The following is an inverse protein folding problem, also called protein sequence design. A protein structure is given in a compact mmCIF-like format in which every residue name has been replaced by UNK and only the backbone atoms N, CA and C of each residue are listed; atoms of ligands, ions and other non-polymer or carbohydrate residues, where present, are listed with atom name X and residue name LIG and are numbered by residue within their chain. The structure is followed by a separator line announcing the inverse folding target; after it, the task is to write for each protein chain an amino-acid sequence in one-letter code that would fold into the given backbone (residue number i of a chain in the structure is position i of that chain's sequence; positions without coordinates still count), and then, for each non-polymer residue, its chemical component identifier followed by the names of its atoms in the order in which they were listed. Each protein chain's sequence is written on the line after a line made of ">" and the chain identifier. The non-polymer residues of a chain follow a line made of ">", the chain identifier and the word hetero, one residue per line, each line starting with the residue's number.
data_IF_793732967895
#
_entry.id   IF_793732967895
#
_cell.length_a   1.000
_cell.length_b   1.000
_cell.length_c   1.000
_cell.angle_alpha   90.00
_cell.angle_beta   90.00
_cell.angle_gamma   90.00
#
_symmetry.space_group_name_H-M   'P 1'
#
loop_
_entity.id
_entity.type
_entity.pdbx_description
1 polymer ?
#
# COMPACT_ATOMS: atom_id res chain seq x y z
N UNK A 1 -3.61 -11.18 -19.86
CA UNK A 1 -3.84 -10.38 -18.61
C UNK A 1 -4.44 -11.85 -17.59
N UNK A 2 -3.70 -12.14 -16.47
CA UNK A 2 -4.26 -12.84 -15.44
C UNK A 2 -4.81 -11.94 -13.88
N UNK A 3 -6.30 -12.77 -13.96
CA UNK A 3 -6.98 -12.28 -12.78
C UNK A 3 -6.97 -12.81 -11.51
N UNK A 4 -6.81 -12.83 -10.57
CA UNK A 4 -7.49 -12.85 -9.00
C UNK A 4 -8.64 -12.78 -9.74
N UNK A 5 -9.58 -14.56 -10.09
CA UNK A 5 -10.86 -14.59 -9.76
C UNK A 5 -11.46 -14.26 -8.80
N UNK A 6 -11.22 -14.85 -7.62
CA UNK A 6 -12.01 -14.53 -6.26
C UNK A 6 -12.02 -12.93 -5.57
N UNK A 7 -11.15 -12.11 -6.12
CA UNK A 7 -10.90 -11.05 -5.33
C UNK A 7 -11.44 -9.80 -6.59
N UNK A 8 -11.89 -10.21 -7.85
CA UNK A 8 -12.56 -9.64 -8.64
C UNK A 8 -11.65 -8.85 -9.23
N UNK A 9 -10.34 -7.97 -9.07
CA UNK A 9 -9.80 -7.15 -9.30
C UNK A 9 -9.49 -6.78 -10.83
N UNK A 10 -10.48 -5.98 -11.53
CA UNK A 10 -10.17 -5.55 -13.20
C UNK A 10 -9.92 -4.77 -13.27
N UNK A 11 -8.89 -3.55 -12.28
CA UNK A 11 -7.73 -2.90 -12.74
C UNK A 11 -6.37 -3.08 -12.98
N UNK A 12 -5.98 -4.08 -11.68
CA UNK A 12 -4.90 -4.49 -11.89
C UNK A 12 -4.80 -5.93 -12.38
N UNK A 13 -3.35 -6.33 -13.26
CA UNK A 13 -3.62 -7.45 -13.99
C UNK A 13 -1.83 -7.71 -14.17
N UNK A 14 -1.41 -9.01 -13.74
CA UNK A 14 0.07 -9.32 -14.23
C UNK A 14 0.14 -9.10 -15.79
N UNK A 15 1.26 -9.19 -16.35
CA UNK A 15 1.85 -9.06 -17.83
C UNK A 15 2.81 -10.35 -18.42
N UNK A 16 2.45 -11.23 -19.01
CA UNK A 16 3.64 -12.00 -19.44
C UNK A 16 4.07 -11.66 -20.98
N UNK A 17 4.96 -11.19 -21.29
CA UNK A 17 5.37 -11.02 -22.67
C UNK A 17 6.35 -11.86 -22.64
N UNK A 18 6.37 -12.25 -24.30
CA UNK A 18 7.16 -13.23 -24.75
C UNK A 18 7.17 -12.91 -26.04
N UNK A 19 9.27 -12.80 -26.31
CA UNK A 19 9.99 -12.62 -27.61
C UNK A 19 10.91 -13.39 -27.91
N UNK A 20 11.11 -13.78 -28.95
CA UNK A 20 12.05 -15.17 -29.84
C UNK A 20 12.39 -15.97 -28.84
N UNK A 21 11.41 -16.35 -28.11
CA UNK A 21 11.35 -17.78 -26.89
C UNK A 21 11.66 -16.85 -26.02
N UNK A 22 12.02 -15.75 -25.25
CA UNK A 22 12.60 -15.72 -24.23
C UNK A 22 11.01 -14.83 -23.48
N UNK A 23 11.03 -15.14 -22.02
CA UNK A 23 9.74 -14.85 -21.76
C UNK A 23 10.00 -14.53 -20.23
N UNK A 24 9.63 -12.77 -19.85
CA UNK A 24 9.25 -11.59 -18.94
C UNK A 24 7.42 -11.32 -18.64
N UNK A 25 7.58 -11.92 -17.16
CA UNK A 25 6.70 -11.50 -16.25
C UNK A 25 6.69 -10.19 -15.67
N UNK A 26 5.70 -9.28 -15.77
CA UNK A 26 5.61 -8.06 -14.80
C UNK A 26 4.42 -8.65 -13.63
N UNK A 27 4.24 -8.79 -12.78
CA UNK A 27 3.51 -8.81 -11.81
C UNK A 27 2.67 -7.69 -11.31
N UNK A 28 3.06 -6.25 -11.44
CA UNK A 28 3.05 -5.27 -11.37
C UNK A 28 2.46 -5.59 -9.82
N UNK A 29 1.34 -4.51 -9.54
CA UNK A 29 0.82 -4.64 -7.84
C UNK A 29 0.10 -5.97 -7.88
N UNK A 30 -0.50 -6.85 -8.52
CA UNK A 30 -1.12 -7.99 -9.17
C UNK A 30 0.13 -9.25 -8.14
N UNK A 31 0.12 -9.24 -7.40
CA UNK A 31 0.81 -10.46 -6.73
C UNK A 31 0.26 -11.74 -6.88
N UNK A 32 0.78 -12.50 -7.87
CA UNK A 32 0.06 -14.07 -8.30
C UNK A 32 0.31 -14.69 -7.25
N UNK A 33 -1.10 -15.51 -7.06
CA UNK A 33 -1.59 -16.54 -6.60
C UNK A 33 -0.49 -17.62 -6.64
N UNK A 34 -0.75 -19.19 -5.50
CA UNK A 34 -0.24 -20.47 -5.63
C UNK A 34 -0.97 -20.31 -6.92
N UNK A 35 -2.40 -20.74 -7.22
CA UNK A 35 -2.41 -21.57 -8.32
C UNK A 35 -2.23 -20.62 -9.39
N UNK A 36 -1.96 -19.68 -9.31
CA UNK A 36 -1.97 -18.65 -10.64
C UNK A 36 -0.50 -18.87 -11.32
N UNK A 37 0.65 -19.11 -10.12
CA UNK A 37 1.79 -19.78 -10.54
C UNK A 37 1.89 -20.91 -11.51
N UNK A 38 1.31 -21.77 -10.57
CA UNK A 38 1.15 -23.31 -11.07
C UNK A 38 0.48 -23.27 -12.28
N UNK A 39 -0.32 -21.93 -12.89
CA UNK A 39 -1.26 -21.82 -14.26
C UNK A 39 -0.44 -21.38 -14.96
N UNK A 40 0.81 -20.72 -14.87
CA UNK A 40 1.47 -20.15 -15.34
C UNK A 40 3.04 -20.97 -16.23
N UNK A 41 3.20 -21.41 -15.31
CA UNK A 41 4.30 -22.73 -15.49
C UNK A 41 3.57 -24.08 -16.51
N UNK A 42 2.18 -24.22 -16.55
CA UNK A 42 1.50 -25.31 -16.87
C UNK A 42 1.45 -24.70 -18.14
N UNK A 43 1.12 -23.31 -18.57
CA UNK A 43 0.68 -22.79 -19.91
C UNK A 43 1.68 -22.34 -20.44
N UNK A 44 2.63 -21.67 -19.77
CA UNK A 44 4.17 -20.89 -20.63
C UNK A 44 5.33 -21.69 -20.00
N UNK A 45 5.51 -22.67 -19.45
CA UNK A 45 6.88 -23.72 -19.14
C UNK A 45 7.38 -22.59 -18.09
N UNK A 46 8.74 -22.43 -18.52
CA UNK A 46 10.23 -21.57 -17.91
C UNK A 46 9.55 -20.43 -18.40
N UNK A 47 9.67 -19.52 -17.03
CA UNK A 47 9.56 -17.77 -17.54
C UNK A 47 10.86 -17.44 -17.00
N UNK A 48 11.81 -16.54 -17.86
CA UNK A 48 13.15 -16.15 -18.04
C UNK A 48 13.24 -15.18 -16.67
N UNK A 49 12.40 -14.29 -16.73
CA UNK A 49 12.43 -13.23 -15.66
C UNK A 49 11.16 -12.87 -15.22
N UNK A 50 10.89 -12.95 -14.00
CA UNK A 50 9.93 -11.99 -13.08
C UNK A 50 9.83 -11.21 -12.09
N UNK A 51 9.46 -10.28 -12.09
CA UNK A 51 9.15 -8.91 -11.82
C UNK A 51 8.24 -8.96 -10.70
N UNK A 52 7.97 -9.22 -9.32
CA UNK A 52 7.52 -9.85 -8.42
C UNK A 52 7.25 -8.58 -7.31
N UNK A 53 6.61 -7.54 -7.17
CA UNK A 53 6.10 -6.97 -5.49
C UNK A 53 6.78 -7.89 -4.37
N UNK A 54 7.43 -7.28 -3.75
CA UNK A 54 7.91 -7.86 -2.08
C UNK A 54 7.80 -6.61 -0.91
N UNK A 55 7.00 -5.42 -1.19
CA UNK A 55 6.51 -4.29 -0.73
C UNK A 55 5.15 -4.28 -0.44
N UNK A 56 4.44 -3.89 0.92
CA UNK A 56 3.19 -3.44 0.87
C UNK A 56 3.13 -1.73 1.02
N UNK A 57 2.34 -1.29 0.08
CA UNK A 57 2.49 0.01 0.35
C UNK A 57 0.85 0.44 1.50
N UNK A 58 1.08 0.71 2.45
CA UNK A 58 -0.05 1.29 2.96
C UNK A 58 0.45 2.21 3.97
N UNK A 59 -0.87 2.39 5.55
CA UNK A 59 -0.42 3.45 6.25
C UNK A 59 -0.36 2.66 8.10
N UNK A 60 -0.09 1.38 7.76
CA UNK A 60 0.31 0.81 8.95
C UNK A 60 1.61 0.40 8.88
N UNK A 61 2.11 0.32 10.04
CA UNK A 61 1.86 0.74 11.08
C UNK A 61 2.18 2.10 11.70
N UNK A 62 2.39 2.83 10.05
CA UNK A 62 3.06 4.06 11.01
C UNK A 62 2.67 5.46 11.04
N UNK A 63 0.89 5.04 10.48
CA UNK A 63 0.09 5.92 10.55
C UNK A 63 -0.87 5.69 11.81
N UNK A 64 -0.59 4.36 12.59
CA UNK A 64 -1.76 4.24 13.84
C UNK A 64 -1.22 4.92 15.20
N UNK A 65 -2.03 5.38 15.28
CA UNK A 65 -1.46 6.21 17.32
C UNK A 65 -2.03 5.60 18.31
N UNK A 66 -2.63 4.83 18.27
CA UNK A 66 -2.81 3.12 19.07
C UNK A 66 -1.85 2.53 19.26
N UNK A 67 -0.52 2.99 18.30
CA UNK A 67 -0.06 1.89 18.93
C UNK A 67 1.75 2.77 19.03
N UNK A 68 2.22 2.54 20.23
CA UNK A 68 3.55 2.97 20.85
C UNK A 68 4.49 2.63 19.63
N UNK A 69 6.20 3.24 19.96
CA UNK A 69 7.44 3.08 18.87
C UNK A 69 7.55 1.74 19.17
N UNK A 70 7.28 0.82 19.78
CA UNK A 70 8.16 -0.76 19.77
C UNK A 70 6.70 -1.29 19.41
N UNK A 71 5.66 -1.22 19.17
CA UNK A 71 4.42 -1.86 18.77
C UNK A 71 4.51 -1.72 17.29
N UNK A 72 5.08 -0.67 16.99
CA UNK A 72 5.50 0.03 15.34
C UNK A 72 6.43 -0.58 14.36
N UNK A 73 7.70 -0.70 15.63
CA UNK A 73 8.49 -1.38 15.36
C UNK A 73 8.20 -3.25 14.99
N UNK A 74 7.66 -3.49 15.60
CA UNK A 74 7.38 -4.95 15.76
C UNK A 74 6.82 -5.22 14.93
N UNK A 75 5.57 -4.81 14.06
CA UNK A 75 4.58 -4.44 13.12
C UNK A 75 5.14 -4.68 12.03
N UNK A 76 5.98 -3.59 11.42
CA UNK A 76 7.56 -2.89 10.63
C UNK A 76 8.01 -4.73 10.15
N UNK A 77 8.70 -5.06 11.13
CA UNK A 77 9.56 -6.37 10.97
C UNK A 77 8.08 -7.64 10.79
N UNK A 78 7.02 -8.06 11.75
CA UNK A 78 6.49 -8.67 11.15
C UNK A 78 5.67 -8.79 9.57
N UNK A 79 5.39 -7.81 9.46
CA UNK A 79 5.22 -6.96 7.33
C UNK A 79 6.26 -7.32 6.95
N UNK A 80 7.37 -7.19 6.95
CA UNK A 80 8.56 -7.24 6.19
C UNK A 80 8.93 -8.60 5.67
N UNK A 81 9.12 -9.76 7.34
CA UNK A 81 9.17 -11.06 6.88
C UNK A 81 8.34 -11.76 6.37
N UNK A 82 6.58 -11.36 6.53
CA UNK A 82 5.57 -12.16 6.14
C UNK A 82 5.62 -11.74 4.27
N UNK A 83 6.10 -10.43 4.37
CA UNK A 83 6.16 -9.80 2.44
C UNK A 83 7.39 -10.77 1.82
N UNK A 84 8.27 -11.10 2.65
CA UNK A 84 9.62 -11.98 2.15
C UNK A 84 9.34 -13.26 2.00
N UNK A 85 8.93 -13.76 2.82
CA UNK A 85 8.10 -15.70 2.94
C UNK A 85 7.64 -15.54 1.78
N UNK A 86 6.54 -14.75 1.35
CA UNK A 86 5.22 -15.20 0.58
C UNK A 86 6.15 -15.04 -0.58
N UNK A 87 7.13 -13.87 -1.02
CA UNK A 87 7.87 -13.72 -2.35
C UNK A 87 8.43 -15.27 -2.68
N UNK A 88 9.13 -15.33 -1.56
CA UNK A 88 10.32 -16.47 -1.94
C UNK A 88 9.22 -17.99 -2.02
N UNK A 89 7.87 -18.32 -1.25
CA UNK A 89 7.15 -18.93 -1.58
C UNK A 89 6.86 -19.21 -3.09
N UNK A 90 6.57 -17.83 -3.53
CA UNK A 90 6.05 -17.70 -4.95
C UNK A 90 6.88 -17.75 -6.13
N UNK A 91 8.44 -17.55 -5.66
CA UNK A 91 9.50 -17.48 -6.54
C UNK A 91 9.96 -19.32 -6.71
N UNK A 92 9.87 -19.73 -5.65
CA UNK A 92 9.93 -21.45 -5.58
C UNK A 92 9.14 -22.10 -6.40
N UNK A 93 7.94 -21.51 -6.07
CA UNK A 93 6.56 -22.37 -6.94
C UNK A 93 6.74 -21.99 -8.57
N UNK A 94 7.36 -20.82 -8.83
CA UNK A 94 7.01 -20.06 -10.64
C UNK A 94 8.16 -20.96 -11.14
N UNK A 95 9.43 -20.52 -9.99
CA UNK A 95 11.02 -21.01 -10.45
C UNK A 95 11.29 -20.25 -11.59
N UNK A 96 11.60 -19.03 -11.99
CA UNK A 96 12.05 -18.77 -13.20
C UNK A 96 13.32 -18.31 -13.07
N UNK A 97 13.80 -18.51 -14.29
CA UNK A 97 15.26 -18.21 -14.62
C UNK A 97 16.09 -17.35 -13.47
N UNK A 98 15.31 -16.01 -13.33
CA UNK A 98 16.12 -14.86 -13.21
C UNK A 98 14.29 -14.04 -11.99
N UNK A 99 14.66 -13.66 -10.66
CA UNK A 99 13.94 -12.65 -10.15
C UNK A 99 14.27 -11.55 -9.76
N UNK A 100 13.46 -10.16 -10.01
CA UNK A 100 13.89 -8.98 -10.07
C UNK A 100 13.09 -8.38 -8.82
N UNK A 101 13.26 -7.92 -7.63
CA UNK A 101 12.16 -7.30 -6.50
C UNK A 101 11.53 -6.13 -7.59
N UNK A 102 10.57 -6.21 -7.29
CA UNK A 102 9.85 -4.83 -8.39
C UNK A 102 8.55 -4.34 -6.93
N UNK A 103 8.01 -3.44 -8.08
CA UNK A 103 6.92 -2.25 -7.30
C UNK A 103 8.00 -1.59 -5.84
N UNK A 104 9.08 -0.78 -5.87
CA UNK A 104 9.86 -0.56 -4.79
C UNK A 104 9.39 0.06 -3.58
N UNK A 105 10.39 0.82 -3.05
CA UNK A 105 10.07 1.54 -1.65
C UNK A 105 9.70 3.11 -2.24
N UNK A 106 8.95 3.59 -1.05
CA UNK A 106 8.59 5.09 -1.38
C UNK A 106 9.10 5.61 0.17
N UNK A 107 9.71 7.23 -0.35
CA UNK A 107 9.28 8.02 0.78
C UNK A 107 9.04 9.09 1.32
N UNK A 108 8.19 9.39 2.37
CA UNK A 108 6.91 10.17 2.61
C UNK A 108 8.41 11.49 2.84
N UNK A 109 7.74 12.74 2.51
CA UNK A 109 8.15 13.85 2.54
C UNK A 109 7.14 14.88 3.59
N UNK A 110 7.73 16.43 3.73
CA UNK A 110 7.23 17.05 4.35
C UNK A 110 7.32 16.62 5.79
N UNK A 111 6.25 17.12 6.93
CA UNK A 111 5.96 16.26 7.94
C UNK A 111 5.91 15.30 8.16
N UNK A 112 5.24 14.40 7.42
CA UNK A 112 5.40 12.85 7.31
C UNK A 112 6.75 12.10 7.27
N UNK A 113 7.99 12.55 6.89
CA UNK A 113 8.76 12.49 6.90
C UNK A 113 9.08 11.86 8.42
N UNK A 114 9.10 11.94 9.65
CA UNK A 114 9.38 11.20 10.55
C UNK A 114 8.95 9.54 10.78
N UNK A 115 8.05 9.74 9.68
CA UNK A 115 7.05 7.87 9.22
C UNK A 115 8.27 7.17 9.28
N UNK A 116 8.95 7.56 8.48
CA UNK A 116 9.98 6.79 6.94
C UNK A 116 10.84 5.47 7.75
N UNK A 117 10.75 5.70 9.11
CA UNK A 117 11.01 4.44 10.23
C UNK A 117 10.20 3.04 10.40
N UNK A 118 9.06 3.43 9.52
CA UNK A 118 7.79 2.47 10.55
C UNK A 118 7.20 1.64 9.20
N UNK A 119 7.43 1.99 8.09
CA UNK A 119 6.90 1.96 6.47
C UNK A 119 6.73 0.23 6.42
N UNK A 120 5.31 -0.51 6.09
CA UNK A 120 5.45 -1.98 5.57
C UNK A 120 6.43 -1.99 4.48
N UNK A 121 7.69 -1.41 4.46
CA UNK A 121 8.53 -1.26 2.83
C UNK A 121 10.07 -1.60 3.36
N UNK A 122 10.92 -2.25 2.61
CA UNK A 122 11.97 -2.32 2.88
C UNK A 122 12.68 -1.76 1.49
N UNK A 123 13.87 -1.38 1.06
CA UNK A 123 14.95 -1.53 0.03
C UNK A 123 15.04 -2.88 -0.90
N UNK A 124 15.21 -3.09 -1.76
CA UNK A 124 15.09 -3.65 -2.61
C UNK A 124 16.75 -4.81 -2.37
N UNK A 125 17.89 -4.24 -1.84
CA UNK A 125 18.84 -4.57 -1.70
C UNK A 125 18.54 -5.71 -0.03
N UNK A 126 18.10 -5.21 0.59
CA UNK A 126 17.21 -6.02 1.78
C UNK A 126 16.24 -7.02 1.04
N UNK A 127 15.81 -6.89 0.81
CA UNK A 127 14.51 -7.68 0.19
C UNK A 127 15.66 -9.22 -1.11
N UNK A 128 16.72 -8.48 -1.57
CA UNK A 128 17.35 -9.59 -2.03
C UNK A 128 18.63 -10.34 -1.28
N UNK A 129 19.31 -9.57 -0.39
CA UNK A 129 19.75 -10.39 0.69
C UNK A 129 18.81 -11.40 1.56
N UNK A 130 17.01 -10.89 1.98
CA UNK A 130 16.65 -11.95 2.75
C UNK A 130 16.30 -12.99 1.67
N UNK A 131 16.08 -13.28 0.82
CA UNK A 131 15.60 -14.22 -0.57
C UNK A 131 17.35 -14.97 -1.14
N UNK A 132 18.55 -14.24 -0.65
CA UNK A 132 19.52 -15.22 -0.23
C UNK A 132 19.89 -15.86 0.63
N UNK A 133 19.30 -15.31 1.52
CA UNK A 133 19.69 -15.71 3.01
C UNK A 133 18.23 -17.45 3.32
N UNK A 134 17.43 -17.10 3.15
CA UNK A 134 15.98 -18.32 2.59
C UNK A 134 16.56 -19.20 1.94
N UNK A 135 17.53 -18.67 0.75
CA UNK A 135 18.52 -19.94 0.20
C UNK A 135 16.88 -20.04 -1.45
N UNK A 136 17.23 -19.75 -2.59
CA UNK A 136 16.85 -20.13 -3.90
C UNK A 136 17.45 -21.42 -4.72
N UNK A 137 16.48 -22.26 -4.91
CA UNK A 137 17.21 -23.68 -5.43
C UNK A 137 16.94 -23.44 -7.09
N UNK A 138 16.99 -22.63 -7.77
CA UNK A 138 17.16 -22.25 -9.25
C UNK A 138 16.86 -21.36 -9.84
N UNK A 139 16.82 -19.98 -8.82
CA UNK A 139 16.29 -18.95 -9.37
C UNK A 139 17.53 -18.03 -9.21
N UNK A 140 18.11 -16.99 -9.92
CA UNK A 140 19.09 -15.88 -9.60
C UNK A 140 18.06 -14.47 -9.08
N UNK A 141 18.81 -14.16 -7.84
CA UNK A 141 17.93 -12.72 -7.71
C UNK A 141 18.91 -11.99 -8.92
N UNK A 142 18.42 -10.56 -9.33
CA UNK A 142 18.99 -9.89 -9.50
C UNK A 142 18.22 -8.48 -9.60
N UNK A 143 19.12 -7.23 -9.20
CA UNK A 143 18.82 -5.73 -9.16
C UNK A 143 19.35 -5.11 -10.39
N UNK A 144 18.61 -4.26 -10.73
CA UNK A 144 19.16 -3.22 -11.26
C UNK A 144 18.83 -1.82 -10.38
N UNK A 145 19.50 -0.37 -11.17
CA UNK A 145 18.95 0.99 -11.08
C UNK A 145 18.17 1.66 -11.87
N UNK A 146 18.60 2.89 -12.25
CA UNK A 146 17.98 3.37 -13.05
C UNK A 146 19.30 3.89 -14.43
N UNK A 147 18.58 3.27 -15.62
CA UNK A 147 19.33 3.24 -16.67
C UNK A 147 19.88 2.08 -16.48
N UNK A 148 20.20 1.29 -15.90
CA UNK A 148 20.73 -0.26 -16.30
C UNK A 148 20.02 -1.27 -16.99
N UNK A 149 20.46 -1.84 -17.64
CA UNK A 149 20.15 -2.86 -18.69
C UNK A 149 20.75 -4.41 -18.30
N UNK A 150 19.15 -5.43 -18.57
CA UNK A 150 19.82 -6.73 -18.22
C UNK A 150 19.62 -7.19 -19.04
N UNK A 151 20.87 -8.05 -19.91
CA UNK A 151 20.15 -9.23 -20.96
C UNK A 151 19.61 -10.20 -20.81
N UNK A 152 18.24 -10.56 -20.52
CA UNK A 152 17.65 -12.11 -20.29
C UNK A 152 18.18 -12.94 -20.97
N UNK A 153 18.76 -12.92 -22.13
CA UNK A 153 19.74 -14.17 -22.64
C UNK A 153 20.42 -14.32 -22.57
N UNK A 154 21.66 -13.54 -22.64
CA UNK A 154 23.20 -14.04 -21.33
C UNK A 154 22.89 -13.85 -19.82
N UNK A 155 21.75 -13.18 -19.43
CA UNK A 155 22.35 -13.14 -18.03
C UNK A 155 23.26 -12.19 -17.28
N UNK A 156 23.60 -10.95 -18.51
CA UNK A 156 24.85 -10.03 -18.24
C UNK A 156 23.65 -8.36 -17.95
N UNK A 157 24.45 -8.00 -17.17
CA UNK A 157 23.96 -6.69 -17.40
C UNK A 157 25.01 -5.59 -17.27
N UNK A 158 24.34 -4.41 -18.20
CA UNK A 158 25.71 -3.88 -18.66
C UNK A 158 26.63 -3.04 -17.73
N UNK A 159 26.25 -2.71 -16.52
CA UNK A 159 27.26 -2.56 -15.44
C UNK A 159 26.90 -2.96 -13.96
N UNK A 160 28.46 -2.99 -13.08
CA UNK A 160 27.79 -4.02 -11.96
C UNK A 160 26.83 -3.12 -11.48
N UNK A 161 26.02 -3.37 -10.60
CA UNK A 161 24.73 -3.43 -9.52
C UNK A 161 25.29 -2.57 -8.20
N UNK A 162 25.37 -1.29 -7.80
CA UNK A 162 26.05 -0.70 -7.08
C UNK A 162 24.49 -0.62 -6.11
N UNK A 163 24.93 -0.83 -4.75
CA UNK A 163 23.61 -0.91 -3.52
C UNK A 163 23.31 0.73 -2.84
N UNK A 164 22.69 0.63 -2.50
CA UNK A 164 21.72 2.26 -2.32
C UNK A 164 22.74 2.44 -1.04
N UNK A 165 22.85 3.40 -1.25
CA UNK A 165 23.75 4.50 -0.43
C UNK A 165 22.70 4.62 0.97
N UNK A 166 22.85 4.09 2.25
CA UNK A 166 22.26 4.50 2.96
C UNK A 166 22.44 6.30 3.83
N UNK A 167 23.25 6.93 3.73
CA UNK A 167 23.70 8.17 4.04
C UNK A 167 22.86 9.06 2.98
N UNK A 168 23.38 8.81 1.19
CA UNK A 168 22.39 9.59 0.45
C UNK A 168 20.98 9.42 0.88
N UNK A 169 20.15 8.26 0.93
CA UNK A 169 18.83 7.84 1.56
C UNK A 169 18.46 8.83 2.68
N UNK A 170 19.46 8.93 3.50
CA UNK A 170 18.96 9.91 4.62
C UNK A 170 19.18 10.82 4.58
N UNK A 171 20.33 11.60 3.47
CA UNK A 171 20.37 13.29 3.09
C UNK A 171 18.93 13.37 2.47
N UNK A 172 18.21 12.42 1.58
CA UNK A 172 17.57 12.69 0.31
C UNK A 172 16.13 13.10 1.52
N UNK A 173 15.64 11.92 2.68
CA UNK A 173 14.75 12.14 3.05
C UNK A 173 14.62 13.23 3.86
N UNK A 174 15.55 13.94 4.38
CA UNK A 174 15.79 15.23 5.03
C UNK A 174 15.78 16.18 4.69
N UNK A 175 16.43 16.67 3.46
CA UNK A 175 16.00 16.83 2.04
C UNK A 175 14.38 17.25 1.73
N UNK A 176 13.78 16.26 1.17
CA UNK A 176 12.23 16.30 0.94
C UNK A 176 11.52 16.74 2.44
N UNK A 177 11.83 17.27 3.36
CA UNK A 177 11.01 16.96 5.11
C UNK A 177 10.49 18.53 5.27
N UNK A 178 11.24 19.43 4.37
CA UNK A 178 10.47 20.95 4.30
C UNK A 178 9.65 20.76 3.12
N UNK A 179 9.25 19.77 2.26
CA UNK A 179 8.23 19.93 1.24
C UNK A 179 6.45 20.41 2.01
N UNK A 180 6.05 20.86 1.24
CA UNK A 180 4.48 21.14 1.49
C UNK A 180 3.48 20.61 0.78
N UNK A 181 2.51 20.23 1.13
CA UNK A 181 1.83 19.05 0.17
C UNK A 181 0.66 19.87 -0.65
N UNK A 182 0.28 19.90 -1.69
CA UNK A 182 -0.24 20.60 -2.59
C UNK A 182 -1.52 21.12 -1.76
N UNK A 183 -2.03 20.33 -1.16
CA UNK A 183 -3.59 20.83 -0.39
C UNK A 183 -3.32 21.63 0.38
N UNK A 184 -2.26 21.83 1.45
CA UNK A 184 -1.89 22.98 2.00
C UNK A 184 -2.02 24.45 1.44
N UNK A 185 -2.22 24.46 0.39
CA UNK A 185 -1.95 26.02 -0.66
C UNK A 185 -3.56 25.79 -0.76
N UNK A 186 -4.62 25.32 -0.08
CA UNK A 186 -5.79 25.52 -0.78
C UNK A 186 -6.62 26.49 0.87
N UNK A 187 -7.57 26.88 -0.04
CA UNK A 187 -8.55 27.93 1.02
C UNK A 187 -8.98 26.64 2.04
N UNK A 188 -8.98 27.06 3.24
CA UNK A 188 -9.38 26.29 4.29
C UNK A 188 -11.38 26.20 4.39
N UNK A 189 -11.84 25.06 4.34
CA UNK A 189 -13.20 25.09 4.26
C UNK A 189 -13.83 25.49 5.33
N UNK A 190 -14.87 25.74 5.00
CA UNK A 190 -15.91 26.27 6.03
C UNK A 190 -16.50 24.73 7.06
N UNK A 191 -16.00 24.75 8.15
CA UNK A 191 -16.35 23.10 8.98
C UNK A 191 -17.50 22.82 8.34
N UNK A 192 -18.28 23.69 8.70
CA UNK A 192 -20.27 23.20 8.98
C UNK A 192 -20.44 23.12 7.32
N UNK A 193 -20.21 23.36 6.54
CA UNK A 193 -20.24 23.31 5.24
C UNK A 193 -19.87 22.19 4.69
N UNK A 194 -18.66 21.73 5.15
CA UNK A 194 -17.70 20.46 4.60
C UNK A 194 -18.33 19.37 5.86
N UNK A 195 -18.87 19.36 7.03
CA UNK A 195 -19.81 18.87 7.54
C UNK A 195 -20.88 18.21 6.93
N UNK A 196 -21.91 18.91 6.11
CA UNK A 196 -22.95 18.59 5.56
C UNK A 196 -22.56 17.92 4.23
N UNK A 197 -21.83 18.46 3.89
CA UNK A 197 -21.25 17.57 2.48
C UNK A 197 -20.10 15.95 2.87
N UNK A 198 -19.77 15.86 3.88
CA UNK A 198 -19.40 14.43 4.58
C UNK A 198 -20.58 13.85 5.10
N UNK A 199 -22.14 14.10 5.40
CA UNK A 199 -23.10 13.18 5.49
C UNK A 199 -23.80 13.39 4.44
N UNK A 200 -23.69 13.95 3.23
CA UNK A 200 -24.09 13.50 2.12
C UNK A 200 -23.63 12.42 1.47
N UNK A 201 -22.02 12.65 1.63
CA UNK A 201 -20.83 11.50 0.75
C UNK A 201 -21.07 10.17 1.96
N UNK A 202 -21.53 9.93 3.05
CA UNK A 202 -21.84 9.27 3.59
C UNK A 202 -23.17 8.43 3.92
N UNK A 203 -23.91 9.39 3.36
CA UNK A 203 -25.01 8.29 3.05
C UNK A 203 -24.79 7.40 1.53
N UNK A 204 -24.65 8.48 0.27
CA UNK A 204 -23.44 8.00 -1.01
C UNK A 204 -22.62 6.23 -0.46
N UNK A 205 -21.77 6.68 0.50
CA UNK A 205 -20.97 5.79 0.48
C UNK A 205 -22.14 4.40 1.41
N UNK A 206 -22.75 4.65 1.86
CA UNK A 206 -23.66 3.49 2.64
C UNK A 206 -24.27 2.87 1.75
N UNK A 207 -24.98 3.65 0.06
CA UNK A 207 -25.85 3.05 -0.84
C UNK A 207 -25.00 2.35 -1.28
N UNK A 208 -23.70 2.32 -1.69
CA UNK A 208 -22.62 1.88 -2.45
C UNK A 208 -22.03 0.26 -1.65
N UNK A 209 -22.06 0.44 0.03
CA UNK A 209 -22.10 -0.70 0.69
C UNK A 209 -23.31 -1.60 0.30
N UNK A 210 -24.22 -1.27 0.88
CA UNK A 210 -25.18 -2.21 -0.10
C UNK A 210 -25.41 -2.94 -1.35
N UNK A 211 -25.36 -2.14 -1.75
CA UNK A 211 -24.90 -2.01 -3.13
C UNK A 211 -24.04 -3.74 -3.92
N UNK A 212 -23.12 -3.50 -3.46
CA UNK A 212 -21.72 -4.44 -3.21
C UNK A 212 -21.72 -5.30 -2.45
N UNK A 213 -22.65 -5.29 -1.53
CA UNK A 213 -22.64 -6.28 -0.26
C UNK A 213 -21.26 -5.99 1.15
N UNK A 214 -20.98 -4.94 0.77
CA UNK A 214 -20.11 -4.76 2.32
C UNK A 214 -21.00 -4.47 3.20
N UNK A 215 -20.38 -5.12 4.32
CA UNK A 215 -20.63 -4.42 5.91
C UNK A 215 -19.67 -4.22 6.99
N UNK A 216 -19.91 -3.48 7.84
CA UNK A 216 -19.45 -3.46 9.23
C UNK A 216 -19.78 -2.89 10.29
N UNK A 217 -19.17 -3.85 11.27
CA UNK A 217 -19.96 -3.45 12.40
C UNK A 217 -18.86 -2.40 13.04
N UNK A 218 -17.94 -2.30 12.88
CA UNK A 218 -16.52 -0.75 13.27
C UNK A 218 -17.29 0.44 13.41
N UNK A 219 -17.72 1.09 14.21
CA UNK A 219 -17.64 2.71 14.07
C UNK A 219 -16.58 3.23 13.66
N UNK A 220 -17.04 4.01 12.49
CA UNK A 220 -16.19 4.96 11.86
C UNK A 220 -16.43 6.04 12.20
N UNK A 221 -15.20 7.24 12.62
CA UNK A 221 -15.08 8.38 12.95
C UNK A 221 -14.22 9.20 12.38
N UNK A 222 -14.49 10.46 11.88
CA UNK A 222 -14.08 11.25 11.42
C UNK A 222 -13.84 12.29 12.38
N UNK A 223 -11.88 12.83 12.20
CA UNK A 223 -11.34 14.02 12.95
C UNK A 223 -11.01 15.10 12.26
N UNK A 224 -11.49 16.38 12.34
CA UNK A 224 -11.58 17.34 11.24
C UNK A 224 -10.71 18.88 12.18
N UNK A 225 -9.55 18.51 12.59
CA UNK A 225 -9.20 20.10 13.00
C UNK A 225 -9.97 20.51 14.10
N UNK A 226 -10.58 19.27 15.58
CA UNK A 226 -10.85 18.99 16.29
C UNK A 226 -12.35 18.47 16.19
N UNK A 227 -12.81 18.69 15.09
CA UNK A 227 -14.51 18.60 14.84
C UNK A 227 -14.55 17.45 14.56
N UNK A 228 -15.39 16.14 15.21
CA UNK A 228 -15.41 14.95 15.17
C UNK A 228 -16.85 14.42 14.56
N UNK A 229 -17.03 13.72 13.60
CA UNK A 229 -18.43 13.21 13.07
C UNK A 229 -17.45 11.67 12.66
N UNK A 230 -18.92 10.88 13.48
CA UNK A 230 -19.38 9.19 13.30
C UNK A 230 -20.11 9.89 11.42
N UNK A 231 -19.49 8.58 11.10
CA UNK A 231 -19.80 8.34 9.43
C UNK A 231 -20.32 6.81 9.23
N UNK A 232 -20.20 6.02 10.13
CA UNK A 232 -20.76 4.59 10.32
C UNK A 232 -20.91 4.33 11.44
N UNK A 233 -21.98 3.45 11.75
CA UNK A 233 -22.85 3.44 10.93
C UNK A 233 -24.00 3.99 10.16
N UNK A 234 -24.10 5.00 10.54
CA UNK A 234 -25.10 6.43 10.61
C UNK A 234 -24.03 7.50 10.87
N UNK A 235 -24.03 8.59 10.03
CA UNK A 235 -23.77 10.00 10.22
C UNK A 235 -24.48 10.93 11.40
N UNK A 236 -23.31 11.52 12.24
CA UNK A 236 -23.72 11.92 13.23
C UNK A 236 -22.86 12.85 13.93
N UNK A 237 -23.25 14.51 14.21
CA UNK A 237 -21.67 15.18 14.61
C UNK A 237 -21.76 15.37 15.91
N UNK A 238 -20.29 14.83 16.66
CA UNK A 238 -20.06 14.38 17.80
C UNK A 238 -19.64 15.40 18.73
N UNK A 239 -19.39 15.99 20.00
CA UNK A 239 -18.24 16.30 20.68
C UNK A 239 -17.01 15.41 20.93
N UNK A 240 -17.28 14.31 21.39
CA UNK A 240 -16.44 14.05 21.81
C UNK A 240 -16.92 11.83 21.61
N UNK A 241 -15.72 11.02 21.05
CA UNK A 241 -16.25 9.52 20.32
C UNK A 241 -16.86 8.81 21.91
N UNK A 242 -17.62 7.66 21.31
CA UNK A 242 -18.63 7.42 23.01
C UNK A 242 -17.45 6.41 23.01
N UNK A 243 -17.38 6.22 24.37
CA UNK A 243 -16.77 4.87 25.04
C UNK A 243 -17.70 3.81 25.07
N UNK A 244 -16.75 2.93 24.19
CA UNK A 244 -17.74 1.46 23.93
C UNK A 244 -16.89 0.39 23.72
N UNK A 245 -17.79 -0.64 23.82
CA UNK A 245 -16.90 -2.20 23.77
C UNK A 245 -17.16 -2.09 22.02
N UNK A 246 -17.85 -1.80 21.29
CA UNK A 246 -18.24 -1.78 19.86
C UNK A 246 -16.25 -1.29 18.87
N UNK A 247 -16.19 -1.84 18.21
CA UNK A 247 -15.10 -2.13 17.62
C UNK A 247 -14.86 -0.48 16.83
N UNK A 248 -14.16 0.24 16.69
CA UNK A 248 -13.85 1.56 16.36
C UNK A 248 -12.76 2.14 15.76
N UNK A 249 -12.87 2.79 14.74
CA UNK A 249 -12.13 3.48 13.62
C UNK A 249 -11.77 4.82 13.69
N UNK A 250 -10.99 5.69 14.51
CA UNK A 250 -10.92 6.99 14.05
C UNK A 250 -9.95 7.58 12.95
N UNK A 251 -10.34 8.07 11.76
CA UNK A 251 -9.69 9.18 10.96
C UNK A 251 -9.26 10.42 10.99
N UNK A 252 -8.27 10.60 11.02
CA UNK A 252 -7.72 12.34 11.50
C UNK A 252 -6.82 12.62 10.24
N UNK A 253 -7.47 13.55 9.67
CA UNK A 253 -6.95 14.33 8.26
C UNK A 253 -7.47 15.62 8.45
N UNK A 254 -6.52 16.12 7.54
CA UNK A 254 -6.63 17.79 7.13
C UNK A 254 -7.69 18.33 6.41
N UNK A 255 -8.49 19.09 7.21
CA UNK A 255 -10.18 19.24 6.49
C UNK A 255 -9.58 19.87 4.94
N UNK A 256 -8.67 20.51 4.47
CA UNK A 256 -8.65 20.61 2.88
C UNK A 256 -8.18 19.93 2.29
N UNK A 257 -7.62 18.34 2.70
CA UNK A 257 -7.36 17.04 2.28
C UNK A 257 -9.17 16.73 2.35
N UNK A 258 -9.71 16.71 3.22
CA UNK A 258 -10.85 16.01 3.07
C UNK A 258 -11.89 16.51 1.87
N UNK A 259 -12.06 17.79 2.05
CA UNK A 259 -12.67 18.65 0.43
C UNK A 259 -11.83 17.71 -0.79
N UNK A 260 -10.77 17.82 -0.80
CA UNK A 260 -10.17 17.24 -2.12
C UNK A 260 -10.85 15.88 -2.45
N UNK A 261 -11.06 15.32 -1.72
CA UNK A 261 -11.60 13.79 -1.24
C UNK A 261 -13.04 13.39 -1.53
N UNK A 262 -14.04 14.66 -0.77
CA UNK A 262 -14.79 14.62 -1.38
C UNK A 262 -15.17 15.15 -2.62
N UNK A 263 -14.65 15.72 -3.23
CA UNK A 263 -14.64 16.39 -4.80
C UNK A 263 -13.67 15.20 -5.85
N UNK A 264 -13.37 14.65 -5.28
CA UNK A 264 -12.50 13.23 -6.34
C UNK A 264 -11.35 13.78 -6.71
N UNK A 265 -11.04 15.38 -6.07
CA UNK A 265 -9.66 15.89 -6.73
C UNK A 265 -8.43 15.06 -6.20
N UNK A 266 -8.48 14.13 -5.04
CA UNK A 266 -7.77 13.28 -4.64
C UNK A 266 -8.78 12.03 -3.96
N UNK A 267 -8.34 10.94 -4.18
CA UNK A 267 -8.21 9.46 -3.17
C UNK A 267 -8.12 9.28 -2.36
N UNK A 268 -8.62 8.64 -1.54
CA UNK A 268 -9.02 7.95 -0.44
C UNK A 268 -7.83 7.06 -0.48
N UNK A 269 -7.53 6.01 -0.62
CA UNK A 269 -6.60 5.25 -0.78
C UNK A 269 -5.23 5.68 -0.84
N UNK A 270 -4.90 6.94 -1.99
CA UNK A 270 -3.66 7.81 -2.06
C UNK A 270 -3.30 8.06 -0.86
N UNK A 271 -4.69 9.01 0.35
CA UNK A 271 -3.96 9.59 0.96
C UNK A 271 -3.77 9.01 2.37
N UNK A 272 -4.39 7.41 2.34
CA UNK A 272 -3.85 6.45 3.42
C UNK A 272 -2.82 6.30 2.94
N UNK A 273 -2.53 5.46 1.50
CA UNK A 273 -0.75 5.22 1.41
C UNK A 273 0.62 6.25 1.62
N UNK A 274 -0.50 7.83 1.47
CA UNK A 274 0.54 8.63 1.55
C UNK A 274 0.84 9.11 2.92
N UNK A 275 0.10 7.91 3.80
CA UNK A 275 -0.05 8.51 5.56
C UNK A 275 -0.34 9.87 5.62
N UNK A 276 -1.62 10.56 4.88
CA UNK A 276 -1.60 11.54 5.25
C UNK A 276 -3.12 11.60 6.17
N UNK A 277 -3.61 10.15 6.09
CA UNK A 277 -4.75 10.14 7.29
C UNK A 277 -4.09 9.39 8.40
N UNK A 278 -4.32 9.56 9.39
CA UNK A 278 -4.14 9.03 10.54
C UNK A 278 -4.87 8.44 11.74
N UNK A 279 -4.49 7.10 12.13
CA UNK A 279 -5.79 6.10 12.57
C UNK A 279 -5.94 6.06 14.11
N UNK A 280 -6.74 5.76 14.81
CA UNK A 280 -6.79 4.83 15.52
C UNK A 280 -7.57 3.87 15.75
N UNK A 281 -7.32 2.46 15.77
CA UNK A 281 -8.33 1.33 15.74
C UNK A 281 -8.26 0.66 16.92
N UNK A 282 -9.39 -0.11 17.27
CA UNK A 282 -9.37 -0.70 18.55
C UNK A 282 -10.81 -1.31 18.21
N UNK A 283 -10.37 -3.05 18.59
CA UNK A 283 -9.11 -3.36 18.37
C UNK A 283 -8.28 -3.35 17.59
N UNK A 284 -6.77 -3.60 17.53
CA UNK A 284 -6.23 -3.21 15.94
C UNK A 284 -5.94 -4.73 15.25
N UNK A 285 -7.28 -4.76 14.96
CA UNK A 285 -7.53 -5.87 13.91
C UNK A 285 -7.98 -5.53 12.20
N UNK A 286 -7.17 -5.49 11.03
CA UNK A 286 -7.75 -5.88 10.05
C UNK A 286 -9.21 -5.88 9.60
N UNK A 287 -10.10 -5.00 8.53
CA UNK A 287 -11.23 -5.37 8.48
C UNK A 287 -11.33 -4.77 6.48
N UNK A 288 -11.13 -5.84 5.99
CA UNK A 288 -10.91 -5.77 4.63
C UNK A 288 -12.13 -4.70 4.06
N UNK A 289 -13.49 -5.43 4.36
CA UNK A 289 -14.74 -4.34 3.96
C UNK A 289 -14.90 -2.98 4.56
N UNK A 290 -14.24 -2.86 5.47
CA UNK A 290 -14.43 -0.92 6.10
C UNK A 290 -13.39 -0.88 5.10
N UNK A 291 -11.98 -1.07 4.79
CA UNK A 291 -11.17 -0.25 3.89
C UNK A 291 -11.62 -0.31 2.81
N UNK A 292 -12.55 -0.88 1.56
CA UNK A 292 -13.08 -1.13 0.41
C UNK A 292 -14.17 0.10 1.05
N UNK A 293 -15.22 0.13 2.00
CA UNK A 293 -16.15 0.67 1.88
C UNK A 293 -15.40 2.29 2.12
N UNK A 294 -14.81 2.85 2.96
CA UNK A 294 -14.16 4.55 3.18
C UNK A 294 -13.30 4.78 1.51
N UNK A 295 -13.43 4.25 0.76
CA UNK A 295 -13.13 4.60 -0.77
C UNK A 295 -14.51 5.41 -1.34
N UNK A 296 -15.65 4.79 -1.09
CA UNK A 296 -16.97 5.49 -1.30
C UNK A 296 -16.84 6.75 -0.16
N UNK A 297 -16.47 6.92 0.65
CA UNK A 297 -16.67 8.38 0.80
C UNK A 297 -16.39 9.48 0.12
N UNK A 298 -17.35 9.96 -1.01
CA UNK A 298 -17.21 10.72 -1.78
C UNK A 298 -18.46 11.44 -2.20
N UNK A 299 -18.22 12.78 -3.07
CA UNK A 299 -19.68 13.05 -3.52
C UNK A 299 -19.96 12.70 -4.66
#
# INVERSE_FOLDING_TARGET
>A
NFHDAEVGNLIDSAMLIECDGVSALNANDNTPTPETCAELRDRFGTIDLAMINYNAAGPYPSCFNNLNSDEKNSEHQRILNRNFAYLHELVEMLKPKYVLPFAGSYVLGGKLSQLNKYPGTSTWDVCAQELNFRGLTSTQTILLRENDVFDIGTGESNSPYIPIDEIEMALYANQISSMSYPYQSDAAPIIDVLLDDIETASRGMHDRMRRYSISSKTLVYLELDGHLCQILPVFKRLVCTATSDTPSLTCSLDPRLMRRILDRISHWNNAEIGCHIQFVRIPNSYEPDLHTALQFLHL
#
